data_IF_321634164946
#
_entry.id   IF_321634164946
#
_cell.length_a   1.000
_cell.length_b   1.000
_cell.length_c   1.000
_cell.angle_alpha   90.00
_cell.angle_beta   90.00
_cell.angle_gamma   90.00
#
_symmetry.space_group_name_H-M   'P 1'
#
loop_
_entity.id
_entity.type
_entity.pdbx_description
1 polymer ?
#
# COMPACT_ATOMS: atom_id res chain seq x y z
N UNK A 1 47.80 -12.88 -4.58
CA UNK A 1 46.28 -13.64 -4.22
C UNK A 1 45.31 -13.08 -3.05
N UNK A 2 46.27 -11.54 -2.51
CA UNK A 2 45.39 -11.74 -1.01
C UNK A 2 44.41 -10.26 -0.86
N UNK A 3 44.74 -9.49 -2.64
CA UNK A 3 43.92 -8.25 -3.23
C UNK A 3 42.34 -8.64 -3.18
N UNK A 4 42.43 -10.19 -4.03
CA UNK A 4 41.46 -10.45 -4.70
C UNK A 4 39.94 -11.15 -3.71
N UNK A 5 40.77 -11.81 -2.26
CA UNK A 5 40.14 -11.85 -1.26
C UNK A 5 39.31 -11.01 -0.69
N UNK A 6 40.27 -9.76 -0.63
CA UNK A 6 39.81 -8.53 0.15
C UNK A 6 38.87 -8.17 -0.13
N UNK A 7 38.62 -8.02 -1.66
CA UNK A 7 37.72 -7.33 -2.57
C UNK A 7 36.72 -8.22 -2.55
N UNK A 8 36.54 -9.72 -2.66
CA UNK A 8 34.98 -10.44 -2.64
C UNK A 8 34.34 -10.23 -1.32
N UNK A 9 35.81 -10.01 -0.03
CA UNK A 9 34.66 -10.12 1.23
C UNK A 9 33.81 -9.04 1.53
N UNK A 10 34.83 -7.15 1.20
CA UNK A 10 34.47 -6.31 1.05
C UNK A 10 32.76 -6.45 0.01
N UNK A 11 32.84 -7.17 -0.91
CA UNK A 11 31.52 -6.82 -1.83
C UNK A 11 30.56 -8.03 -1.18
N UNK A 12 30.97 -9.03 -0.43
CA UNK A 12 29.99 -9.95 0.53
C UNK A 12 29.44 -9.30 1.36
N UNK A 13 29.76 -8.39 2.25
CA UNK A 13 29.85 -7.78 3.21
C UNK A 13 28.37 -6.56 2.92
N UNK A 14 28.82 -5.82 1.73
CA UNK A 14 28.14 -4.74 1.58
C UNK A 14 26.86 -5.55 0.46
N UNK A 15 26.52 -6.69 0.03
CA UNK A 15 25.50 -7.60 -0.41
C UNK A 15 24.74 -7.93 0.70
N UNK A 16 25.55 -8.53 1.89
CA UNK A 16 24.60 -9.10 3.13
C UNK A 16 23.88 -7.82 3.61
N UNK A 17 24.57 -6.70 3.46
CA UNK A 17 23.42 -5.47 4.05
C UNK A 17 22.78 -5.10 3.73
N UNK A 18 22.86 -4.74 2.40
CA UNK A 18 21.77 -4.52 1.25
C UNK A 18 20.76 -6.06 1.22
N UNK A 19 20.57 -7.15 1.10
CA UNK A 19 19.36 -8.07 1.26
C UNK A 19 19.35 -7.97 2.89
N UNK A 20 20.06 -8.09 3.82
CA UNK A 20 19.42 -7.86 5.17
C UNK A 20 18.71 -6.84 5.61
N UNK A 21 18.72 -5.43 4.60
CA UNK A 21 18.52 -4.50 5.02
C UNK A 21 16.59 -4.49 3.96
N UNK A 22 16.90 -4.91 3.21
CA UNK A 22 15.77 -4.67 1.78
C UNK A 22 14.42 -6.18 2.65
N UNK A 23 15.45 -6.97 3.16
CA UNK A 23 14.22 -8.27 3.31
C UNK A 23 13.23 -8.01 3.93
N UNK A 24 12.97 -7.22 4.98
CA UNK A 24 11.13 -6.87 5.16
C UNK A 24 10.20 -6.91 3.70
N UNK A 25 11.18 -6.23 3.05
CA UNK A 25 9.73 -5.64 1.58
C UNK A 25 10.01 -7.22 1.22
N UNK A 26 10.83 -7.94 0.75
CA UNK A 26 10.77 -8.98 -0.07
C UNK A 26 9.49 -9.88 0.93
N UNK A 27 9.84 -9.93 2.31
CA UNK A 27 8.79 -10.69 2.83
C UNK A 27 7.62 -10.84 3.21
N UNK A 28 7.17 -9.36 2.97
CA UNK A 28 5.93 -8.30 2.76
C UNK A 28 5.25 -9.11 1.37
N UNK A 29 6.10 -8.89 0.38
CA UNK A 29 5.45 -9.85 -0.82
C UNK A 29 5.02 -11.30 -0.58
N UNK A 30 5.92 -12.04 0.48
CA UNK A 30 5.78 -13.48 0.32
C UNK A 30 4.80 -13.65 1.25
N UNK A 31 4.79 -12.93 2.19
CA UNK A 31 3.68 -12.53 3.41
C UNK A 31 2.10 -12.39 2.58
N UNK A 32 1.83 -11.33 1.76
CA UNK A 32 1.11 -11.25 1.12
C UNK A 32 0.24 -12.20 -0.02
N UNK A 33 1.06 -13.89 -0.48
CA UNK A 33 1.18 -14.61 -0.93
C UNK A 33 0.72 -15.57 0.13
N UNK A 34 1.56 -15.97 0.74
CA UNK A 34 1.27 -16.52 2.41
C UNK A 34 -0.82 -16.20 2.66
N UNK A 35 -0.58 -15.21 2.88
CA UNK A 35 -2.16 -14.80 3.31
C UNK A 35 -3.22 -15.35 2.49
N UNK A 36 -2.97 -14.74 1.27
CA UNK A 36 -4.09 -14.98 0.12
C UNK A 36 -4.49 -16.42 -0.10
N UNK A 37 -3.18 -17.43 0.33
CA UNK A 37 -3.56 -19.09 0.37
C UNK A 37 -4.22 -19.51 1.92
N UNK A 38 -4.02 -18.78 2.96
CA UNK A 38 -4.90 -18.82 4.41
C UNK A 38 -6.06 -18.17 4.02
N UNK A 39 -6.19 -17.28 3.01
CA UNK A 39 -7.92 -16.64 3.18
C UNK A 39 -8.79 -17.62 2.38
N UNK A 40 -8.28 -18.05 1.64
CA UNK A 40 -9.09 -18.95 0.50
C UNK A 40 -9.38 -20.70 1.31
N UNK A 41 -8.35 -21.30 2.13
CA UNK A 41 -9.21 -22.00 3.46
C UNK A 41 -9.75 -21.74 3.98
N UNK A 42 -9.33 -20.59 4.60
CA UNK A 42 -10.67 -19.93 5.94
C UNK A 42 -11.91 -19.65 4.90
N UNK A 43 -12.05 -19.34 3.74
CA UNK A 43 -13.26 -18.85 3.03
C UNK A 43 -14.34 -18.00 3.91
N UNK A 44 -14.16 -17.44 4.75
CA UNK A 44 -15.17 -16.37 5.09
C UNK A 44 -15.69 -15.40 3.69
N UNK A 45 -17.27 -15.30 4.29
CA UNK A 45 -17.79 -14.73 3.22
C UNK A 45 -17.73 -13.15 3.04
N UNK A 46 -17.26 -12.94 1.82
CA UNK A 46 -16.82 -11.53 1.49
C UNK A 46 -18.17 -10.51 1.75
N UNK A 47 -18.16 -9.10 2.41
CA UNK A 47 -19.08 -8.08 2.49
C UNK A 47 -18.96 -6.95 2.06
N UNK A 48 -19.50 -5.79 1.72
CA UNK A 48 -19.09 -4.70 0.89
C UNK A 48 -19.40 -3.83 2.33
N UNK A 49 -18.97 -2.70 1.93
CA UNK A 49 -18.94 -1.51 2.72
C UNK A 49 -19.81 -0.08 2.12
N UNK A 50 -20.55 -0.10 1.16
CA UNK A 50 -21.04 0.28 -0.23
C UNK A 50 -22.22 1.35 1.39
N UNK A 51 -22.97 0.84 1.66
CA UNK A 51 -24.04 1.22 2.72
C UNK A 51 -23.23 2.18 3.82
N UNK A 52 -22.42 1.94 4.50
CA UNK A 52 -21.10 2.66 5.34
C UNK A 52 -21.25 3.99 4.32
N UNK A 53 -20.55 4.18 3.31
CA UNK A 53 -19.87 5.14 2.40
C UNK A 53 -21.41 5.63 2.17
N UNK A 54 -22.55 5.32 1.69
CA UNK A 54 -24.03 5.78 1.44
C UNK A 54 -24.42 6.88 2.80
N UNK A 55 -24.39 5.80 3.99
CA UNK A 55 -24.30 6.99 5.44
C UNK A 55 -23.31 7.65 5.79
N UNK A 56 -22.55 7.84 5.41
CA UNK A 56 -21.35 8.75 5.29
C UNK A 56 -21.50 9.92 4.57
N UNK A 57 -22.24 10.12 3.34
CA UNK A 57 -22.55 10.77 2.24
C UNK A 57 -23.87 11.20 2.00
N UNK A 58 -24.85 11.29 2.80
CA UNK A 58 -26.20 11.59 2.68
C UNK A 58 -26.95 10.79 1.94
N UNK A 59 -26.52 9.32 1.63
CA UNK A 59 -27.02 8.48 0.69
C UNK A 59 -26.66 8.49 -1.05
N UNK A 60 -25.54 9.59 -0.70
CA UNK A 60 -24.85 9.47 -1.80
C UNK A 60 -23.55 8.15 -2.02
N UNK A 61 -23.48 7.54 -3.09
CA UNK A 61 -21.77 7.09 -3.40
C UNK A 61 -21.06 7.48 -3.61
N UNK A 62 -19.79 7.94 -3.18
CA UNK A 62 -18.92 8.67 -3.51
C UNK A 62 -18.12 8.01 -5.33
N UNK A 63 -17.80 6.85 -5.81
CA UNK A 63 -17.53 6.32 -6.26
C UNK A 63 -18.53 6.35 -7.57
N UNK A 64 -19.76 6.70 -7.46
CA UNK A 64 -20.91 6.64 -8.84
C UNK A 64 -20.82 8.43 -8.65
N UNK A 65 -20.56 8.92 -8.24
CA UNK A 65 -20.54 10.21 -8.20
C UNK A 65 -19.49 10.87 -9.11
N UNK A 66 -18.17 10.13 -8.26
CA UNK A 66 -16.84 10.76 -8.95
C UNK A 66 -16.78 9.96 -10.79
N UNK A 67 -17.44 8.97 -10.78
CA UNK A 67 -17.28 8.43 -12.24
C UNK A 67 -18.38 9.03 -13.25
N UNK A 68 -19.73 9.56 -12.05
CA UNK A 68 -20.89 10.15 -13.11
C UNK A 68 -20.33 11.64 -13.51
N UNK A 69 -19.09 12.34 -12.70
CA UNK A 69 -18.73 13.80 -12.65
C UNK A 69 -17.79 13.76 -13.94
N UNK A 70 -16.65 12.81 -13.87
CA UNK A 70 -15.90 12.96 -14.93
C UNK A 70 -16.17 12.00 -16.06
N UNK A 71 -17.16 11.01 -16.27
CA UNK A 71 -17.64 10.79 -17.56
C UNK A 71 -18.73 11.50 -18.29
N UNK A 72 -18.77 13.02 -17.35
CA UNK A 72 -19.27 13.95 -18.71
C UNK A 72 -18.12 15.19 -19.11
N UNK A 73 -17.10 14.44 -18.95
CA UNK A 73 -15.87 14.98 -19.59
C UNK A 73 -15.56 14.64 -20.91
N UNK A 74 -14.67 15.14 -21.83
CA UNK A 74 -14.69 15.11 -23.06
C UNK A 74 -13.46 13.91 -23.73
N UNK A 75 -12.48 14.19 -22.30
CA UNK A 75 -11.10 13.70 -22.13
C UNK A 75 -11.16 12.02 -21.04
N UNK A 76 -12.20 11.58 -20.73
CA UNK A 76 -12.55 10.49 -19.40
C UNK A 76 -11.57 9.55 -19.94
N UNK A 77 -10.97 9.13 -20.64
CA UNK A 77 -10.21 7.96 -20.88
C UNK A 77 -9.40 8.66 -19.91
N UNK A 78 -8.47 9.68 -20.33
CA UNK A 78 -7.30 10.16 -19.62
C UNK A 78 -7.13 10.50 -18.64
N UNK A 79 -8.19 10.69 -17.73
CA UNK A 79 -8.40 10.19 -16.49
C UNK A 79 -8.32 8.76 -15.77
N UNK A 80 -8.59 8.17 -16.41
CA UNK A 80 -8.76 6.67 -16.02
C UNK A 80 -7.52 6.25 -16.40
N UNK A 81 -6.87 6.34 -17.73
CA UNK A 81 -5.40 6.12 -17.50
C UNK A 81 -4.18 6.74 -16.94
N UNK A 82 -4.47 8.17 -16.47
CA UNK A 82 -3.86 8.77 -15.13
C UNK A 82 -3.85 8.62 -14.18
N UNK A 83 -5.33 7.96 -13.37
CA UNK A 83 -5.79 7.38 -12.61
C UNK A 83 -5.15 5.63 -11.86
N UNK A 84 -5.09 5.11 -13.25
CA UNK A 84 -4.65 3.80 -13.17
C UNK A 84 -3.21 3.85 -12.74
N UNK A 85 -2.18 4.86 -13.20
CA UNK A 85 -0.93 5.53 -13.61
C UNK A 85 -0.33 5.72 -11.77
N UNK A 86 -1.11 6.22 -11.27
CA UNK A 86 -1.31 7.02 -9.82
C UNK A 86 -1.73 5.52 -8.87
N UNK A 87 -3.00 4.47 -9.63
CA UNK A 87 -3.09 3.76 -8.87
C UNK A 87 -1.82 2.59 -8.61
N UNK A 88 -1.06 2.44 -9.66
CA UNK A 88 0.09 1.68 -9.88
C UNK A 88 1.33 2.23 -8.77
N UNK A 89 1.59 3.10 -8.44
CA UNK A 89 2.69 3.86 -7.50
C UNK A 89 2.88 3.24 -6.26
N UNK A 90 1.42 2.70 -5.87
CA UNK A 90 0.98 1.64 -4.63
C UNK A 90 2.36 0.68 -4.82
N UNK A 91 2.96 0.30 -5.46
CA UNK A 91 4.09 -0.64 -5.29
C UNK A 91 5.36 -0.07 -5.96
N UNK A 92 5.71 0.90 -6.06
CA UNK A 92 7.01 1.89 -6.32
C UNK A 92 6.94 3.30 -5.12
N UNK A 93 6.30 3.47 -4.47
CA UNK A 93 6.28 4.68 -3.63
C UNK A 93 7.00 4.16 -2.11
N UNK A 94 6.63 2.87 -1.76
CA UNK A 94 7.34 2.32 -0.76
C UNK A 94 8.75 2.25 -1.40
N UNK A 95 9.24 1.53 -2.12
CA UNK A 95 10.57 1.01 -2.29
C UNK A 95 11.46 2.75 -3.22
N UNK A 96 10.82 3.32 -3.61
CA UNK A 96 11.33 4.57 -3.43
C UNK A 96 11.98 5.11 -2.46
N UNK A 97 11.29 5.54 -1.57
CA UNK A 97 10.96 6.17 -0.19
C UNK A 97 12.01 5.34 0.83
N UNK A 98 12.14 4.07 0.53
CA UNK A 98 12.84 3.35 1.45
C UNK A 98 14.35 3.29 0.16
N UNK A 99 14.02 3.57 -0.45
CA UNK A 99 15.91 3.90 -0.94
C UNK A 99 15.79 5.00 -0.66
N UNK A 100 15.33 6.11 -0.81
CA UNK A 100 15.82 7.26 -0.39
C UNK A 100 16.10 7.35 1.32
N UNK A 101 15.21 6.56 2.23
CA UNK A 101 15.58 6.97 3.67
C UNK A 101 17.11 6.16 3.71
N UNK A 102 16.93 4.97 3.28
CA UNK A 102 18.19 3.64 2.69
C UNK A 102 19.20 4.65 2.37
N UNK A 103 19.94 5.40 1.84
CA UNK A 103 20.62 6.39 1.57
C UNK A 103 20.47 8.33 2.30
N UNK A 104 19.47 8.54 3.34
CA UNK A 104 19.77 9.24 3.85
C UNK A 104 20.00 9.05 5.33
N UNK A 105 18.91 8.32 6.07
CA UNK A 105 19.27 7.77 7.41
C UNK A 105 18.68 6.17 7.59
N UNK A 106 19.84 5.82 8.20
CA UNK A 106 19.72 4.19 7.96
C UNK A 106 18.44 3.83 9.21
N UNK A 107 18.35 4.60 10.08
CA UNK A 107 17.51 4.69 11.24
C UNK A 107 15.91 5.03 10.96
N UNK A 108 15.81 6.04 10.43
CA UNK A 108 14.39 5.98 9.38
C UNK A 108 13.49 4.74 8.87
N UNK A 109 14.99 4.24 7.81
CA UNK A 109 14.80 3.44 6.72
C UNK A 109 14.07 2.24 7.63
N UNK A 110 14.61 1.72 8.64
CA UNK A 110 14.75 0.82 9.65
C UNK A 110 13.38 0.61 10.20
N UNK A 111 12.84 1.78 10.85
CA UNK A 111 11.37 2.14 11.38
C UNK A 111 10.19 2.46 10.62
N UNK A 112 10.69 2.77 9.29
CA UNK A 112 9.58 2.65 8.25
C UNK A 112 9.53 1.56 7.81
N UNK A 113 10.46 0.73 6.86
CA UNK A 113 10.19 -0.98 6.87
C UNK A 113 9.52 -1.83 8.05
N UNK A 114 9.69 -1.54 9.27
CA UNK A 114 8.98 -2.09 10.15
C UNK A 114 7.56 -1.97 10.12
N UNK A 115 7.58 -0.30 10.20
CA UNK A 115 6.05 0.55 9.94
C UNK A 115 5.20 -0.40 8.92
N UNK A 116 5.54 -0.42 7.83
CA UNK A 116 5.02 -0.80 6.83
C UNK A 116 4.61 -2.86 6.92
N UNK A 117 5.91 -3.43 7.50
CA UNK A 117 5.30 -4.65 8.19
C UNK A 117 3.95 -4.92 9.21
N UNK A 118 4.21 -4.03 10.17
CA UNK A 118 2.71 -3.60 10.94
C UNK A 118 2.00 -3.45 10.23
N UNK A 119 1.73 -2.51 9.53
CA UNK A 119 0.44 -2.02 8.80
C UNK A 119 0.16 -3.20 7.70
N UNK A 120 0.92 -3.91 6.94
CA UNK A 120 0.55 -5.07 6.59
C UNK A 120 0.09 -6.29 7.24
N UNK A 121 0.54 -6.80 8.41
CA UNK A 121 0.08 -8.07 9.15
C UNK A 121 -1.32 -7.26 9.56
N UNK A 122 -1.58 -6.13 10.22
CA UNK A 122 -2.74 -5.98 10.58
C UNK A 122 -3.95 -6.06 9.08
N UNK A 123 -3.45 -5.34 8.27
CA UNK A 123 -4.70 -5.28 7.01
C UNK A 123 -4.27 -6.91 6.59
N UNK A 124 -3.65 -7.73 6.58
CA UNK A 124 -3.57 -8.56 6.11
C UNK A 124 -4.47 -9.63 7.00
N UNK A 125 -4.20 -9.71 8.59
CA UNK A 125 -5.24 -10.34 9.34
C UNK A 125 -6.87 -9.77 9.15
N UNK A 126 -6.83 -8.37 8.79
CA UNK A 126 -8.32 -8.09 8.55
C UNK A 126 -8.98 -8.87 7.18
N UNK A 127 -7.99 -9.04 6.00
CA UNK A 127 -8.64 -9.67 4.58
C UNK A 127 -8.93 -10.90 5.46
N UNK A 128 -8.04 -11.90 5.99
CA UNK A 128 -8.57 -13.21 6.62
C UNK A 128 -10.12 -13.35 7.09
N UNK A 129 -9.70 -12.54 8.06
CA UNK A 129 -11.42 -12.57 8.89
C UNK A 129 -12.24 -12.19 8.23
N UNK A 130 -12.52 -10.88 7.69
CA UNK A 130 -12.98 -10.15 7.79
C UNK A 130 -13.39 -9.21 6.02
N UNK A 131 -12.77 -10.05 4.96
CA UNK A 131 -12.83 -9.85 3.75
C UNK A 131 -13.78 -9.05 3.00
N UNK A 132 -13.87 -7.85 2.89
CA UNK A 132 -14.40 -6.95 1.82
C UNK A 132 -14.27 -6.92 0.58
N UNK A 133 -15.51 -6.52 -0.41
CA UNK A 133 -15.39 -6.91 -1.72
C UNK A 133 -15.21 -5.29 -2.03
N UNK A 134 -14.66 -4.62 -3.00
CA UNK A 134 -14.51 -3.66 -3.86
C UNK A 134 -16.23 -3.02 -4.35
N UNK A 135 -15.92 -2.08 -4.49
CA UNK A 135 -16.80 -1.43 -5.55
C UNK A 135 -17.32 -1.54 -6.76
N UNK A 136 -16.38 -2.21 -7.62
CA UNK A 136 -16.71 -2.76 -9.37
C UNK A 136 -16.78 -3.86 -9.16
N UNK A 137 -16.81 -4.96 -8.15
CA UNK A 137 -17.15 -6.06 -7.76
C UNK A 137 -18.23 -6.08 -7.18
N UNK A 138 -18.86 -5.46 -6.18
CA UNK A 138 -19.96 -5.49 -5.48
C UNK A 138 -21.22 -4.92 -5.81
N UNK A 139 -21.09 -3.94 -6.86
CA UNK A 139 -21.95 -3.87 -8.04
C UNK A 139 -22.10 -3.79 -9.31
N UNK A 140 -21.68 -4.94 -9.68
CA UNK A 140 -21.86 -5.06 -11.62
C UNK A 140 -22.85 -4.39 -12.11
N UNK A 141 -22.30 -3.36 -13.20
CA UNK A 141 -22.54 -2.61 -14.26
C UNK A 141 -23.72 -1.77 -13.64
N UNK A 142 -23.08 -1.18 -12.71
CA UNK A 142 -23.73 0.32 -11.94
C UNK A 142 -22.09 1.07 -11.53
N UNK A 143 -21.42 0.18 -10.75
CA UNK A 143 -20.42 0.48 -10.62
C UNK A 143 -18.67 0.15 -12.27
N UNK A 144 -18.16 0.79 -12.51
CA UNK A 144 -17.79 0.77 -13.83
C UNK A 144 -15.49 0.53 -13.10
N UNK A 145 -15.37 -0.93 -13.56
CA UNK A 145 -14.14 -0.89 -13.79
C UNK A 145 -13.04 -0.34 -14.22
N UNK A 146 -12.78 0.79 -14.09
CA UNK A 146 -11.71 1.99 -14.93
C UNK A 146 -10.48 1.29 -15.31
N UNK A 147 -9.69 0.71 -14.24
CA UNK A 147 -8.55 0.10 -14.84
C UNK A 147 -8.52 -1.37 -15.78
N UNK A 148 -10.00 -2.10 -15.84
CA UNK A 148 -10.01 -2.59 -16.62
C UNK A 148 -9.77 -2.20 -18.40
N UNK A 149 -10.89 -0.68 -18.39
CA UNK A 149 -10.51 -0.34 -19.43
C UNK A 149 -9.42 0.80 -19.93
N UNK A 150 -8.70 0.83 -18.88
CA UNK A 150 -7.23 1.24 -19.62
C UNK A 150 -6.10 0.17 -19.86
N UNK A 151 -6.55 -0.80 -19.05
CA UNK A 151 -5.74 -1.60 -19.23
C UNK A 151 -5.61 -2.32 -21.12
N UNK A 152 -7.14 -2.42 -21.38
CA UNK A 152 -7.72 -3.23 -22.88
C UNK A 152 -6.77 -1.79 -23.35
N UNK A 153 -7.08 -0.20 -23.81
CA UNK A 153 -6.46 0.46 -24.45
C UNK A 153 -4.66 0.74 -24.30
N UNK A 154 -4.36 -0.19 -23.28
CA UNK A 154 -2.54 0.31 -23.40
C UNK A 154 -1.81 -0.36 -24.47
N UNK A 155 -2.45 -1.28 -25.07
CA UNK A 155 -2.02 -2.31 -26.16
C UNK A 155 -1.44 -3.29 -25.04
N UNK A 156 -1.30 -3.81 -23.58
CA UNK A 156 -0.42 -4.59 -23.23
C UNK A 156 -0.89 -6.01 -23.65
N UNK A 157 0.20 -6.94 -24.37
CA UNK A 157 -0.29 -8.08 -24.53
C UNK A 157 -1.10 -8.88 -23.57
N UNK A 158 -2.10 -9.48 -23.65
CA UNK A 158 -3.32 -10.71 -22.97
C UNK A 158 -2.31 -11.70 -22.32
N UNK A 159 -1.02 -11.86 -22.96
CA UNK A 159 -0.29 -12.99 -22.22
C UNK A 159 0.69 -12.58 -21.16
N UNK A 160 0.99 -10.77 -20.98
CA UNK A 160 1.40 -10.65 -20.15
C UNK A 160 0.40 -9.94 -19.19
N UNK A 161 -0.66 -9.37 -19.62
CA UNK A 161 -1.76 -9.23 -18.66
C UNK A 161 -2.11 -10.68 -17.73
N UNK A 162 -2.25 -11.64 -18.53
CA UNK A 162 -2.67 -12.98 -17.83
C UNK A 162 -1.84 -13.49 -16.78
N UNK A 163 -0.48 -13.33 -17.34
CA UNK A 163 0.52 -14.13 -16.21
C UNK A 163 0.40 -13.17 -14.80
N UNK A 164 0.09 -11.64 -14.84
CA UNK A 164 -0.23 -10.98 -14.02
C UNK A 164 -1.64 -11.23 -13.39
N UNK A 165 -2.55 -11.50 -14.13
CA UNK A 165 -3.69 -11.57 -13.89
C UNK A 165 -4.38 -13.16 -13.29
N UNK A 166 -3.44 -14.04 -13.88
CA UNK A 166 -3.78 -15.56 -13.00
C UNK A 166 -3.16 -15.88 -11.83
N UNK A 167 -2.25 -15.35 -11.59
CA UNK A 167 -2.26 -15.17 -10.17
C UNK A 167 -3.20 -14.13 -9.03
N UNK A 168 -4.68 -14.85 -9.06
CA UNK A 168 -5.55 -14.28 -8.73
C UNK A 168 -5.43 -13.29 -7.41
N UNK A 169 -5.57 -11.42 -7.86
CA UNK A 169 -5.49 -10.51 -6.58
C UNK A 169 -6.68 -11.38 -5.74
N UNK A 170 -6.29 -11.17 -4.35
CA UNK A 170 -7.25 -11.05 -3.63
C UNK A 170 -8.60 -10.29 -3.67
N UNK A 171 -9.01 -10.32 -4.40
CA UNK A 171 -10.74 -10.04 -4.98
C UNK A 171 -11.29 -9.15 -3.89
N UNK A 172 -11.13 -10.06 -2.36
CA UNK A 172 -11.51 -9.94 -1.08
C UNK A 172 -10.90 -8.67 -0.31
N UNK A 173 -10.53 -8.37 -0.93
CA UNK A 173 -9.00 -7.34 0.61
C UNK A 173 -9.16 -5.50 0.19
N UNK A 174 -10.24 -5.31 0.48
CA UNK A 174 -11.11 -3.95 -0.06
C UNK A 174 -9.93 -3.13 1.43
N UNK A 175 -11.23 -3.63 2.29
CA UNK A 175 -10.26 -2.79 3.44
C UNK A 175 -10.04 -3.42 4.44
N UNK A 176 -8.81 -2.76 5.28
CA UNK A 176 -8.44 -1.45 4.89
C UNK A 176 -7.61 -1.14 3.74
N UNK A 177 -7.74 -0.09 2.91
CA UNK A 177 -6.99 0.28 1.77
C UNK A 177 -5.26 0.55 2.32
N UNK A 178 -4.39 -0.30 1.58
CA UNK A 178 -3.32 -0.14 1.76
C UNK A 178 -2.99 0.55 0.58
N UNK A 179 -3.09 0.95 -0.08
CA UNK A 179 -3.70 1.93 -1.01
C UNK A 179 -3.11 3.25 -0.45
N UNK A 180 -3.89 3.69 0.68
CA UNK A 180 -4.04 4.64 1.26
C UNK A 180 -3.17 4.77 2.39
N UNK A 181 -2.94 3.53 2.81
CA UNK A 181 -1.70 3.40 4.25
C UNK A 181 -0.84 3.79 3.78
N UNK A 182 -0.05 3.16 2.65
CA UNK A 182 1.10 3.18 1.95
C UNK A 182 1.62 4.85 2.04
N UNK A 183 1.13 5.55 1.41
CA UNK A 183 1.30 7.06 1.27
C UNK A 183 1.24 7.71 2.43
N UNK A 184 0.57 7.71 3.40
CA UNK A 184 0.67 7.79 4.59
C UNK A 184 1.69 7.49 5.81
N UNK A 185 2.13 6.34 5.57
CA UNK A 185 3.53 5.77 6.20
C UNK A 185 4.82 6.73 5.50
N UNK A 186 4.46 6.27 4.24
CA UNK A 186 5.85 7.48 3.33
C UNK A 186 5.85 8.64 3.95
N UNK A 187 4.61 9.21 4.23
CA UNK A 187 4.33 11.16 3.92
C UNK A 187 5.15 11.44 5.20
N UNK A 188 4.95 10.58 6.34
CA UNK A 188 5.13 10.45 7.88
C UNK A 188 6.48 10.27 7.98
N UNK A 189 7.26 9.54 7.67
CA UNK A 189 8.36 9.20 7.57
C UNK A 189 9.23 10.34 7.26
N UNK A 190 8.66 10.43 5.71
CA UNK A 190 9.80 12.09 4.87
C UNK A 190 9.58 13.22 5.56
N UNK A 191 8.43 13.77 6.37
CA UNK A 191 7.85 14.90 7.16
C UNK A 191 9.40 15.13 8.14
N UNK A 192 9.77 13.77 8.72
CA UNK A 192 10.87 13.99 9.80
C UNK A 192 12.43 14.15 9.38
N UNK A 193 12.24 13.78 8.01
CA UNK A 193 13.70 14.34 7.20
C UNK A 193 13.43 15.24 6.28
N UNK A 194 12.55 15.81 5.68
CA UNK A 194 12.23 17.15 4.89
C UNK A 194 10.61 17.27 5.08
N UNK A 195 10.20 18.55 5.91
CA UNK A 195 8.92 18.96 5.46
C UNK A 195 8.43 18.78 3.97
N UNK A 196 9.40 19.84 3.30
CA UNK A 196 8.84 19.69 1.59
C UNK A 196 8.58 18.25 1.27
N UNK A 197 9.83 17.22 1.31
CA UNK A 197 8.90 16.36 0.84
C UNK A 197 7.77 15.35 1.53
N UNK A 198 7.97 16.04 2.83
CA UNK A 198 6.42 15.48 3.49
C UNK A 198 5.00 15.94 2.74
N UNK A 199 5.09 17.31 2.89
CA UNK A 199 4.13 18.09 2.18
C UNK A 199 3.78 17.53 0.80
N UNK A 200 4.50 17.48 -0.30
CA UNK A 200 4.55 16.91 -1.09
C UNK A 200 4.02 15.12 -1.41
N UNK A 201 4.42 14.40 -0.56
CA UNK A 201 3.66 13.11 -0.26
C UNK A 201 2.69 13.41 0.56
N UNK A 202 1.94 14.31 1.30
CA UNK A 202 0.87 14.26 1.76
C UNK A 202 -0.15 14.76 0.44
N UNK A 203 -0.03 15.51 -0.19
CA UNK A 203 -0.34 15.95 -1.55
C UNK A 203 -0.67 14.80 -2.28
N UNK A 204 0.06 13.78 -2.26
CA UNK A 204 0.02 12.81 -3.20
C UNK A 204 -0.79 11.31 -2.61
N UNK A 205 -0.73 11.52 -0.95
CA UNK A 205 -1.70 11.04 -0.57
C UNK A 205 -3.37 11.01 -0.54
N UNK A 206 -3.33 12.25 -0.85
CA UNK A 206 -4.93 12.61 -0.97
C UNK A 206 -5.15 12.60 -2.26
N UNK A 207 -4.34 12.35 -3.62
CA UNK A 207 -4.58 12.18 -4.75
C UNK A 207 -4.81 10.71 -4.72
N UNK A 208 -4.21 9.96 -4.05
CA UNK A 208 -4.26 8.29 -4.28
C UNK A 208 -5.56 8.15 -3.61
N UNK A 209 -5.84 8.38 -2.70
CA UNK A 209 -7.66 8.45 -1.86
C UNK A 209 -8.73 9.04 -2.83
N UNK A 210 -8.43 10.07 -3.73
CA UNK A 210 -9.37 10.61 -4.64
C UNK A 210 -9.44 9.49 -5.82
N UNK A 211 -8.46 9.22 -6.50
CA UNK A 211 -8.24 8.44 -7.43
C UNK A 211 -8.79 6.82 -6.86
N UNK A 212 -8.59 6.40 -6.48
CA UNK A 212 -9.08 4.80 -5.61
C UNK A 212 -10.87 4.71 -5.51
N UNK A 213 -11.29 5.46 -4.82
CA UNK A 213 -12.46 5.36 -5.27
C UNK A 213 -13.24 5.84 -6.53
N UNK A 214 -12.50 6.68 -6.84
CA UNK A 214 -12.85 7.14 -8.77
C UNK A 214 -12.81 5.88 -9.84
N UNK A 215 -11.69 5.22 -9.56
CA UNK A 215 -11.43 3.64 -9.97
C UNK A 215 -12.59 2.82 -10.04
N UNK A 216 -13.08 3.19 -8.70
CA UNK A 216 -14.39 2.29 -8.45
C UNK A 216 -13.25 1.04 -7.08
N UNK A 217 -12.02 0.93 -7.20
CA UNK A 217 -11.30 -0.12 -6.36
C UNK A 217 -11.37 -0.20 -5.08
N UNK A 218 -11.83 1.31 -4.27
CA UNK A 218 -11.80 1.25 -2.89
C UNK A 218 -13.40 2.12 -2.68
N UNK A 219 -14.23 1.97 -1.32
CA UNK A 219 -14.68 2.76 -0.93
C UNK A 219 -13.78 3.95 -0.01
N UNK A 220 -14.63 4.87 0.19
CA UNK A 220 -14.22 6.09 1.24
C UNK A 220 -13.91 5.11 2.51
N UNK A 221 -14.74 4.38 3.25
CA UNK A 221 -14.51 3.70 4.06
C UNK A 221 -13.01 2.72 4.54
N UNK A 222 -13.01 2.60 2.97
CA UNK A 222 -11.51 1.70 2.96
C UNK A 222 -10.32 2.83 3.32
N UNK A 223 -10.57 3.72 2.61
CA UNK A 223 -9.31 4.84 2.83
C UNK A 223 -9.39 5.26 3.87
N UNK A 224 -10.16 5.77 4.89
CA UNK A 224 -10.59 5.84 6.08
C UNK A 224 -9.98 4.54 6.88
N UNK A 225 -10.37 3.50 7.03
CA UNK A 225 -9.58 2.56 7.69
C UNK A 225 -8.06 2.22 7.06
N UNK A 226 -7.65 2.55 6.25
CA UNK A 226 -5.88 2.32 5.56
C UNK A 226 -5.69 3.63 6.35
N UNK A 227 -5.71 4.68 6.61
CA UNK A 227 -5.09 5.87 6.87
C UNK A 227 -5.20 5.27 8.72
N UNK A 228 -6.46 4.74 9.59
CA UNK A 228 -6.36 4.61 10.55
C UNK A 228 -5.14 3.44 11.15
N UNK A 229 -5.57 2.20 10.03
CA UNK A 229 -4.11 1.50 10.62
C UNK A 229 -2.53 1.85 10.13
N UNK A 230 -3.07 2.47 8.88
CA UNK A 230 -1.38 3.23 9.06
C UNK A 230 -0.59 4.27 10.34
N UNK A 231 -1.90 4.65 11.07
CA UNK A 231 -1.69 5.54 12.06
C UNK A 231 -1.29 4.53 13.53
N UNK A 232 -2.61 3.26 13.44
CA UNK A 232 -1.83 2.75 14.28
C UNK A 232 -0.32 2.14 14.20
N UNK A 233 -0.05 1.46 13.05
CA UNK A 233 0.88 0.85 12.87
C UNK A 233 2.30 1.94 13.43
N UNK A 234 2.50 2.93 12.72
CA UNK A 234 3.25 4.27 13.17
C UNK A 234 3.11 4.58 15.11
N UNK A 235 2.31 4.44 15.38
CA UNK A 235 2.10 4.46 17.33
C UNK A 235 2.61 2.85 17.75
N UNK A 236 2.31 2.05 17.41
CA UNK A 236 3.16 0.89 17.63
C UNK A 236 4.36 0.80 17.44
N UNK A 237 5.32 1.31 16.19
CA UNK A 237 6.35 1.27 16.27
C UNK A 237 6.99 2.14 16.68
N UNK A 238 6.34 3.06 17.27
CA UNK A 238 7.43 4.22 17.94
C UNK A 238 6.84 3.89 19.53
N UNK A 239 6.20 3.40 19.92
CA UNK A 239 6.05 2.81 21.14
C UNK A 239 7.22 1.72 21.60
N UNK A 240 7.32 0.35 20.87
CA UNK A 240 8.23 -0.26 20.50
C UNK A 240 9.77 0.12 20.75
N UNK A 241 9.77 1.23 19.89
CA UNK A 241 11.00 2.19 19.73
C UNK A 241 11.87 2.39 20.70
N UNK A 242 10.83 3.77 21.52
CA UNK A 242 10.60 4.05 23.11
C UNK A 242 11.33 2.85 23.93
N UNK A 243 10.63 1.75 24.10
CA UNK A 243 10.64 1.02 25.03
C UNK A 243 11.73 0.75 24.79
N UNK A 244 12.87 -0.31 23.46
CA UNK A 244 13.93 -0.96 22.91
C UNK A 244 14.64 0.12 23.82
N UNK A 245 14.62 1.73 23.14
CA UNK A 245 15.80 2.53 23.95
C UNK A 245 15.70 2.77 25.19
N UNK A 246 15.19 2.83 25.44
CA UNK A 246 15.14 2.81 27.77
C UNK A 246 15.42 1.42 28.15
N UNK A 247 15.28 0.29 27.41
CA UNK A 247 15.93 -0.64 28.48
C UNK A 247 17.31 -0.91 28.06
N UNK A 248 18.02 -0.32 26.77
CA UNK A 248 19.33 -0.14 26.32
C UNK A 248 20.18 0.76 27.34
N UNK A 249 19.68 2.12 27.45
CA UNK A 249 20.36 2.68 28.86
C UNK A 249 20.21 2.19 30.25
N UNK A 250 19.30 1.55 30.34
CA UNK A 250 19.16 0.49 31.54
C UNK A 250 20.29 -0.41 32.23
N UNK A 251 20.82 -0.73 31.01
CA UNK A 251 21.94 -2.10 30.90
C UNK A 251 23.48 -1.75 30.81
N UNK A 252 23.59 -0.18 30.70
CA UNK A 252 24.82 0.46 30.57
C UNK A 252 25.43 0.68 32.07
N UNK A 253 26.02 0.05 32.31
CA UNK A 253 26.68 0.67 34.05
C UNK A 253 27.66 1.60 33.27
N UNK A 254 27.50 2.86 34.61
CA UNK A 254 28.52 3.97 34.23
C UNK A 254 30.16 3.20 35.02
#
# INVERSE_FOLDING_TARGET
MSFDSARTDAARGRLMVLVRGWAPFVLLLVAYEAMRDVASVVGMPAHDLARFDRALFDGYQPTLVLQAAVGKLADADLFEDLGSAVYLTHFLLPVAVGAWLWMTDRSAFRIFGLTLVVLCALAFATYVIAPTTPPWLAEPGTVRHLIEGTIQRSGVPASVVWLYSHHDYNLYAAFPSLHAGFPVVAAAAAWRQSRKVGIVLWLWAVIVWVVVVYLGEHYVTDVIGGVAYATIAIVIVRALSARLGAAATRQSPA
#
